data_IF_359980486361
#
_entry.id   IF_359980486361
#
_cell.length_a   1.000
_cell.length_b   1.000
_cell.length_c   1.000
_cell.angle_alpha   90.00
_cell.angle_beta   90.00
_cell.angle_gamma   90.00
#
_symmetry.space_group_name_H-M   'P 1'
#
loop_
_entity.id
_entity.type
_entity.pdbx_description
1 polymer ?
#
# COMPACT_ATOMS: atom_id res chain seq x y z
N UNK A 1 3.65 -12.64 17.20
CA UNK A 1 3.32 -13.45 15.89
C UNK A 1 3.55 -13.02 14.74
N UNK A 2 2.31 -12.04 14.95
CA UNK A 2 2.46 -11.24 13.69
C UNK A 2 3.25 -10.12 13.41
N UNK A 3 3.51 -9.76 14.44
CA UNK A 3 4.85 -8.42 13.84
C UNK A 3 6.25 -8.80 13.70
N UNK A 4 6.57 -10.05 13.66
CA UNK A 4 7.50 -10.61 13.07
C UNK A 4 7.45 -11.38 11.73
N UNK A 5 6.40 -11.61 11.78
CA UNK A 5 5.79 -11.93 10.02
C UNK A 5 5.96 -10.43 9.13
N UNK A 6 5.33 -9.54 9.71
CA UNK A 6 5.47 -8.28 9.08
C UNK A 6 6.59 -7.48 8.92
N UNK A 7 7.35 -7.52 10.01
CA UNK A 7 9.11 -7.19 9.83
C UNK A 7 9.27 -8.01 8.67
N UNK A 8 9.24 -9.30 8.35
CA UNK A 8 10.14 -9.99 7.17
C UNK A 8 9.21 -9.84 6.52
N UNK A 9 8.06 -9.63 6.11
CA UNK A 9 7.68 -9.18 5.13
C UNK A 9 7.73 -7.61 4.44
N UNK A 10 8.33 -6.55 4.92
CA UNK A 10 8.51 -5.60 4.91
C UNK A 10 9.99 -4.84 5.43
N UNK A 11 10.75 -5.32 4.50
CA UNK A 11 12.15 -5.36 5.48
C UNK A 11 12.31 -4.11 5.18
N UNK A 12 11.82 -3.02 3.95
CA UNK A 12 11.95 -1.81 3.68
C UNK A 12 11.41 -0.61 5.59
N UNK A 13 10.67 -1.36 6.04
CA UNK A 13 10.28 -0.64 7.57
C UNK A 13 11.98 -0.22 7.88
N UNK A 14 12.65 -0.57 8.05
CA UNK A 14 14.11 -0.29 8.50
C UNK A 14 14.78 0.95 7.91
N UNK A 15 13.90 1.33 6.47
CA UNK A 15 14.03 2.94 6.23
C UNK A 15 13.73 4.31 6.86
N UNK A 16 12.74 3.79 7.57
CA UNK A 16 11.77 4.73 8.46
C UNK A 16 12.32 5.10 9.87
N UNK A 17 13.14 6.52 9.51
CA UNK A 17 13.76 6.85 10.39
C UNK A 17 12.73 7.35 12.00
N UNK A 18 11.92 7.49 12.23
CA UNK A 18 11.21 7.40 13.40
C UNK A 18 10.70 6.23 13.33
N UNK A 19 11.06 5.68 14.72
CA UNK A 19 10.85 4.65 15.70
C UNK A 19 9.37 4.63 15.62
N UNK A 20 8.96 5.51 16.17
CA UNK A 20 7.67 5.51 16.52
C UNK A 20 6.11 5.47 15.44
N UNK A 21 6.50 5.77 14.45
CA UNK A 21 6.46 5.83 12.84
C UNK A 21 6.27 4.11 12.12
N UNK A 22 7.04 3.84 12.79
CA UNK A 22 8.04 2.46 11.96
C UNK A 22 7.29 1.46 13.24
N UNK A 23 6.98 1.76 14.55
CA UNK A 23 6.29 0.36 15.21
C UNK A 23 4.85 0.66 14.69
N UNK A 24 4.23 2.06 14.61
CA UNK A 24 3.18 2.09 14.22
C UNK A 24 2.69 1.36 13.34
N UNK A 25 3.20 1.24 12.10
CA UNK A 25 3.09 0.54 10.57
C UNK A 25 3.16 -0.93 11.02
N UNK A 26 4.01 -1.49 11.97
CA UNK A 26 4.03 -2.59 11.99
C UNK A 26 2.65 -3.15 13.29
N UNK A 27 2.15 -2.16 13.64
CA UNK A 27 1.37 -2.52 14.84
C UNK A 27 -0.53 -2.40 13.61
N UNK A 28 -0.28 -1.42 12.59
CA UNK A 28 -1.62 -1.47 12.16
C UNK A 28 -1.30 -2.56 11.09
N UNK A 29 -0.70 -3.53 10.32
CA UNK A 29 -0.40 -4.61 9.64
C UNK A 29 -0.84 -5.76 11.21
N UNK A 30 0.05 -5.85 11.76
CA UNK A 30 -0.29 -7.02 13.01
C UNK A 30 -1.94 -6.96 13.15
N UNK A 31 -2.65 -5.70 13.88
CA UNK A 31 -3.86 -5.69 14.40
C UNK A 31 -4.59 -6.01 13.24
N UNK A 32 -4.64 -5.77 11.95
CA UNK A 32 -5.13 -5.97 10.84
C UNK A 32 -5.19 -7.60 10.40
N UNK A 33 -4.21 -8.43 10.63
CA UNK A 33 -3.76 -9.61 10.63
C UNK A 33 -4.77 -10.42 11.40
N UNK A 34 -4.41 -9.92 12.83
CA UNK A 34 -4.83 -10.25 14.05
C UNK A 34 -6.54 -10.42 13.79
N UNK A 35 -7.01 -8.89 13.03
CA UNK A 35 -8.74 -8.95 13.43
C UNK A 35 -9.46 -9.72 12.28
N UNK A 36 -8.62 -9.83 10.96
CA UNK A 36 -9.04 -11.16 9.92
C UNK A 36 -8.63 -12.39 9.80
N UNK A 37 -7.86 -12.74 11.03
CA UNK A 37 -7.66 -13.81 10.70
C UNK A 37 -6.47 -14.68 9.72
N UNK A 38 -5.49 -13.25 9.69
CA UNK A 38 -4.57 -13.83 8.49
C UNK A 38 -3.21 -14.21 9.17
N UNK A 39 -2.85 -15.50 8.79
CA UNK A 39 -1.65 -15.83 9.71
C UNK A 39 -0.37 -15.93 8.93
N UNK A 40 -0.38 -16.15 7.51
CA UNK A 40 0.40 -15.61 6.75
C UNK A 40 0.73 -14.51 5.59
N UNK A 41 0.83 -13.45 5.59
CA UNK A 41 1.13 -12.36 4.68
C UNK A 41 1.28 -12.41 3.77
N UNK A 42 2.28 -13.38 3.57
CA UNK A 42 3.18 -13.41 2.03
C UNK A 42 2.12 -14.41 1.53
N UNK A 43 1.03 -15.10 1.77
CA UNK A 43 -0.18 -15.92 1.17
C UNK A 43 -1.17 -14.82 0.65
N UNK A 44 -1.20 -13.77 0.76
CA UNK A 44 -1.98 -13.01 0.47
C UNK A 44 -2.34 -12.37 -0.56
N UNK A 45 -3.25 -12.97 -1.43
CA UNK A 45 -3.14 -12.04 -2.98
C UNK A 45 -3.28 -10.56 -3.07
N UNK A 46 -3.13 -10.02 -4.06
CA UNK A 46 -2.88 -8.16 -4.29
C UNK A 46 -4.15 -7.97 -4.74
N UNK A 47 -5.12 -8.57 -5.76
CA UNK A 47 -5.97 -7.93 -6.49
C UNK A 47 -6.95 -9.26 -6.90
N UNK A 48 -7.59 -9.91 -5.88
CA UNK A 48 -8.28 -11.50 -6.51
C UNK A 48 -9.24 -11.04 -7.51
N UNK A 49 -10.23 -10.10 -8.36
CA UNK A 49 -11.30 -9.65 -8.92
C UNK A 49 -10.60 -9.70 -10.14
N UNK A 50 -9.48 -9.29 -9.93
CA UNK A 50 -8.44 -8.94 -11.18
C UNK A 50 -7.46 -9.52 -11.70
N UNK A 51 -6.90 -10.48 -10.69
CA UNK A 51 -6.32 -11.96 -10.88
C UNK A 51 -6.90 -12.99 -11.40
N UNK A 52 -8.46 -12.96 -11.11
CA UNK A 52 -9.58 -13.83 -12.06
C UNK A 52 -9.84 -13.58 -13.18
N UNK A 53 -9.37 -12.13 -13.73
CA UNK A 53 -10.32 -11.72 -14.82
C UNK A 53 -8.77 -12.23 -15.95
N UNK A 54 -7.57 -11.53 -15.44
CA UNK A 54 -6.48 -11.79 -16.55
C UNK A 54 -5.75 -12.93 -16.36
N UNK A 55 -6.27 -13.96 -15.42
CA UNK A 55 -5.39 -15.23 -15.14
C UNK A 55 -4.14 -15.13 -14.88
N UNK A 56 -3.92 -14.22 -13.89
CA UNK A 56 -2.89 -14.05 -12.95
C UNK A 56 -2.92 -14.94 -11.55
N UNK A 57 -2.12 -15.98 -11.69
CA UNK A 57 -2.37 -16.77 -10.33
C UNK A 57 -1.25 -16.87 -9.57
N UNK A 58 -0.09 -15.95 -9.72
CA UNK A 58 1.42 -15.70 -8.51
C UNK A 58 1.54 -13.92 -8.24
N UNK A 59 0.40 -13.35 -8.51
CA UNK A 59 0.72 -12.08 -7.54
C UNK A 59 -0.12 -11.85 -6.39
N UNK A 60 1.21 -11.56 -5.36
CA UNK A 60 1.01 -11.30 -3.52
C UNK A 60 0.68 -9.89 -3.89
N UNK A 61 -0.01 -9.72 -2.44
CA UNK A 61 -0.29 -8.34 -1.73
C UNK A 61 1.04 -7.60 -1.25
N UNK A 62 2.02 -8.47 -0.90
CA UNK A 62 3.23 -8.01 -0.12
C UNK A 62 4.18 -7.46 -1.36
N UNK A 63 4.33 -8.56 -2.33
CA UNK A 63 5.28 -8.17 -3.20
C UNK A 63 4.51 -6.84 -4.08
N UNK A 64 3.33 -6.73 -4.34
CA UNK A 64 3.37 -5.02 -4.71
C UNK A 64 3.37 -3.97 -3.69
N UNK A 65 3.08 -4.32 -2.23
CA UNK A 65 3.41 -3.32 -1.30
C UNK A 65 5.16 -2.82 -1.88
N UNK A 66 6.08 -4.24 -1.89
CA UNK A 66 7.60 -4.21 -1.86
C UNK A 66 8.07 -3.07 -3.27
N UNK A 67 7.20 -3.31 -4.00
CA UNK A 67 7.58 -2.89 -5.49
C UNK A 67 6.85 -1.02 -5.30
N UNK A 68 5.22 -1.50 -5.10
CA UNK A 68 5.06 0.32 -4.65
C UNK A 68 5.96 0.98 -3.80
N UNK A 69 7.16 0.66 -2.36
CA UNK A 69 7.43 0.95 -1.76
C UNK A 69 9.08 1.46 -2.42
N UNK A 70 9.54 0.29 -3.18
CA UNK A 70 10.77 0.83 -3.79
C UNK A 70 10.73 2.02 -4.92
N UNK A 71 9.62 1.37 -5.69
CA UNK A 71 9.26 2.71 -6.66
C UNK A 71 8.90 4.04 -6.05
N UNK A 72 8.19 4.67 -5.19
CA UNK A 72 8.09 5.81 -4.17
C UNK A 72 9.38 6.45 -3.77
N UNK A 73 10.40 5.58 -3.46
CA UNK A 73 11.49 5.95 -2.63
C UNK A 73 12.37 6.07 -3.79
N UNK A 74 12.88 5.50 -4.68
CA UNK A 74 13.40 5.72 -5.85
C UNK A 74 12.97 7.48 -6.71
N UNK A 75 11.91 7.64 -6.92
CA UNK A 75 11.48 8.25 -7.45
C UNK A 75 11.40 9.62 -6.45
N UNK A 76 10.92 9.69 -5.18
CA UNK A 76 11.42 10.51 -4.01
C UNK A 76 13.14 11.24 -3.79
N UNK A 77 14.13 10.43 -4.11
CA UNK A 77 15.28 10.21 -3.79
C UNK A 77 15.84 11.28 -5.34
N UNK A 78 14.90 10.87 -6.67
CA UNK A 78 15.67 11.43 -7.93
C UNK A 78 14.74 13.18 -7.66
N UNK A 79 13.61 13.11 -7.59
CA UNK A 79 13.27 14.71 -7.16
C UNK A 79 14.20 15.20 -6.05
N UNK A 80 14.05 14.82 -5.06
CA UNK A 80 15.20 15.83 -3.83
C UNK A 80 16.44 15.98 -4.50
N UNK A 81 16.98 14.69 -5.23
CA UNK A 81 19.07 15.38 -6.15
C UNK A 81 18.23 16.41 -7.24
N UNK A 82 17.33 16.69 -7.61
CA UNK A 82 16.99 17.26 -8.85
C UNK A 82 16.66 18.68 -8.23
N UNK A 83 15.90 18.85 -7.43
CA UNK A 83 14.88 19.84 -6.70
C UNK A 83 15.73 20.51 -6.06
N UNK A 84 16.50 19.69 -4.79
CA UNK A 84 17.64 20.13 -3.90
C UNK A 84 16.52 20.90 -3.09
N UNK A 85 16.92 22.24 -2.30
CA UNK A 85 16.02 22.67 -1.07
C UNK A 85 14.44 23.61 -1.54
N UNK A 86 13.99 23.21 -2.73
CA UNK A 86 12.80 23.81 -3.41
C UNK A 86 11.95 22.68 -3.30
N UNK A 87 12.30 21.29 -3.07
CA UNK A 87 11.06 20.62 -2.30
C UNK A 87 11.59 19.91 -1.12
N UNK A 88 10.65 20.50 -0.31
CA UNK A 88 10.09 19.91 0.91
C UNK A 88 9.54 19.00 0.82
N UNK A 89 10.37 17.29 1.21
CA UNK A 89 9.37 15.94 1.35
C UNK A 89 9.73 15.25 2.48
N UNK A 90 9.01 14.73 3.18
CA UNK A 90 9.53 13.70 3.93
C UNK A 90 9.90 12.52 3.92
N UNK A 91 10.58 11.88 3.97
CA UNK A 91 10.99 10.75 3.46
C UNK A 91 10.57 9.51 3.81
N UNK A 92 10.55 9.76 5.28
CA UNK A 92 9.40 8.66 6.47
C UNK A 92 8.36 8.54 5.81
N UNK A 93 7.75 9.61 5.97
CA UNK A 93 6.21 9.64 5.11
C UNK A 93 5.83 8.98 4.01
N UNK A 94 6.67 9.02 3.20
CA UNK A 94 6.55 8.52 1.46
C UNK A 94 7.12 6.81 1.93
N UNK A 95 8.01 6.31 2.69
CA UNK A 95 8.23 4.97 3.36
C UNK A 95 6.80 4.40 3.74
N UNK A 96 6.14 5.09 4.90
CA UNK A 96 5.23 4.82 5.47
C UNK A 96 3.78 4.42 5.07
N UNK A 97 3.84 5.50 3.88
CA UNK A 97 2.59 5.73 3.26
C UNK A 97 2.45 4.73 2.10
N UNK A 98 3.45 4.39 1.68
CA UNK A 98 3.77 3.29 0.59
C UNK A 98 3.16 1.74 1.19
N UNK A 99 4.34 1.63 2.24
CA UNK A 99 3.89 0.38 3.39
C UNK A 99 2.67 -0.03 3.37
N UNK A 100 1.76 1.27 3.90
CA UNK A 100 0.53 1.11 4.45
C UNK A 100 -0.89 1.15 3.42
N UNK A 101 -0.42 1.76 2.43
CA UNK A 101 -1.62 2.05 1.34
C UNK A 101 -2.41 0.96 1.02
N UNK A 102 -1.87 0.02 1.17
CA UNK A 102 -3.13 -1.51 0.86
C UNK A 102 -3.45 -1.95 1.88
N UNK A 103 -3.22 -1.87 3.18
CA UNK A 103 -3.50 -2.87 4.51
C UNK A 103 -5.11 -2.99 4.23
N UNK A 104 -6.04 -2.26 4.13
CA UNK A 104 -7.31 -2.81 3.72
C UNK A 104 -7.55 -3.93 3.21
N UNK A 105 -6.40 -4.37 2.57
CA UNK A 105 -7.05 -5.69 1.27
C UNK A 105 -7.03 -6.88 2.43
N UNK A 106 -6.23 -6.67 3.76
CA UNK A 106 -6.45 -7.50 4.97
C UNK A 106 -8.42 -7.73 5.27
N UNK A 107 -8.78 -6.35 5.18
CA UNK A 107 -9.97 -6.76 5.23
C UNK A 107 -11.35 -6.73 4.15
N UNK A 108 -10.65 -5.86 3.02
CA UNK A 108 -11.44 -6.81 1.69
C UNK A 108 -11.78 -8.11 1.47
N UNK A 109 -10.99 -8.94 1.53
CA UNK A 109 -10.73 -10.17 0.93
C UNK A 109 -10.44 -11.44 1.94
N UNK A 110 -11.41 -12.53 1.94
CA UNK A 110 -10.82 -14.17 2.80
C UNK A 110 -10.34 -14.90 1.93
N UNK A 111 -8.99 -14.74 1.63
CA UNK A 111 -8.28 -15.38 0.27
C UNK A 111 -8.54 -14.65 -0.69
N UNK A 112 -9.26 -15.54 -1.76
CA UNK A 112 -10.02 -14.93 -3.00
C UNK A 112 -11.49 -14.66 -3.27
N UNK A 113 -11.93 -14.50 -1.88
CA UNK A 113 -13.35 -14.50 -1.74
C UNK A 113 -13.89 -13.05 -1.12
N UNK A 114 -14.38 -11.88 -1.70
CA UNK A 114 -14.68 -10.90 -1.42
C UNK A 114 -15.35 -10.44 -0.09
N UNK A 115 -15.31 -9.64 0.72
CA UNK A 115 -15.65 -9.75 1.72
C UNK A 115 -16.85 -8.50 2.25
N UNK A 116 -18.24 -8.74 3.16
CA UNK A 116 -18.87 -7.12 3.01
C UNK A 116 -18.06 -5.86 2.86
N UNK A 117 -16.45 -5.71 3.73
CA UNK A 117 -15.92 -4.47 3.19
C UNK A 117 -15.52 -4.31 1.85
N UNK A 118 -15.32 -5.60 1.03
CA UNK A 118 -15.21 -4.92 -0.45
C UNK A 118 -16.16 -4.46 -0.60
N UNK A 119 -17.33 -5.43 -0.44
CA UNK A 119 -18.97 -5.15 -1.63
C UNK A 119 -19.28 -3.56 -1.22
N UNK A 120 -19.10 -3.87 0.05
CA UNK A 120 -19.59 -2.06 0.47
C UNK A 120 -19.18 -0.41 0.48
N UNK A 121 -17.93 -0.96 1.27
CA UNK A 121 -16.64 0.44 1.48
C UNK A 121 -15.94 0.36 0.09
N UNK A 122 -15.58 -0.72 -0.33
CA UNK A 122 -14.64 -0.56 -1.50
C UNK A 122 -13.14 -0.45 -0.98
N UNK A 123 -11.95 -0.19 -1.65
CA UNK A 123 -10.85 -0.16 -1.68
C UNK A 123 -10.74 1.54 -1.52
N UNK A 124 -9.94 2.52 -1.10
CA UNK A 124 -9.34 1.46 0.58
C UNK A 124 -9.78 2.17 1.64
N UNK A 125 -11.15 2.10 1.83
CA UNK A 125 -11.77 3.08 2.60
C UNK A 125 -11.70 2.41 4.19
N UNK A 126 -11.43 1.48 4.15
CA UNK A 126 -11.23 0.42 5.75
C UNK A 126 -9.29 0.32 6.22
N UNK A 127 -8.44 1.01 5.08
CA UNK A 127 -7.24 1.21 5.73
C UNK A 127 -7.28 2.36 6.04
N UNK A 128 -8.25 3.76 6.14
CA UNK A 128 -8.51 4.85 6.83
C UNK A 128 -8.53 4.64 8.16
N UNK A 129 -9.65 3.75 8.49
CA UNK A 129 -9.81 2.87 10.07
C UNK A 129 -8.33 2.51 10.43
N UNK A 130 -7.81 1.32 9.66
CA UNK A 130 -6.25 0.81 10.51
C UNK A 130 -5.43 1.77 10.87
N UNK A 131 -5.61 2.91 9.90
CA UNK A 131 -4.63 3.70 10.35
C UNK A 131 -4.69 5.01 11.44
N UNK A 132 -5.77 5.40 11.56
CA UNK A 132 -6.50 5.37 12.69
C UNK A 132 -6.59 5.29 14.03
N UNK A 133 -6.35 3.49 14.18
CA UNK A 133 -6.51 2.69 14.74
C UNK A 133 -5.18 2.39 15.55
N UNK A 134 -3.78 2.59 14.73
CA UNK A 134 -2.80 2.29 15.27
C UNK A 134 -2.21 3.45 15.47
N UNK A 135 -3.10 4.93 15.61
CA UNK A 135 -2.97 6.30 16.01
C UNK A 135 -1.62 6.98 15.13
N UNK A 136 -1.77 6.22 14.38
CA UNK A 136 -1.05 6.64 12.58
C UNK A 136 -1.18 8.45 12.47
N UNK A 137 -0.32 8.77 11.77
CA UNK A 137 -0.26 10.29 11.30
C UNK A 137 -1.17 10.55 10.38
N UNK A 138 -2.42 11.67 10.42
CA UNK A 138 -3.39 11.77 9.92
C UNK A 138 -2.84 11.92 8.25
N UNK A 139 -1.46 12.53 7.60
CA UNK A 139 -1.25 12.42 6.65
C UNK A 139 -1.22 10.81 6.06
N UNK A 140 -0.71 10.01 6.84
CA UNK A 140 -0.62 8.44 5.86
C UNK A 140 -2.38 8.17 5.99
N UNK A 141 -3.13 8.60 6.49
CA UNK A 141 -4.56 8.34 6.15
C UNK A 141 -5.08 9.09 5.10
N UNK A 142 -4.34 10.19 4.58
CA UNK A 142 -4.25 11.06 3.84
C UNK A 142 -3.66 10.21 2.18
N UNK A 143 -2.58 9.92 2.24
CA UNK A 143 -2.30 8.77 1.63
C UNK A 143 -2.92 7.79 1.07
N UNK A 144 -3.49 6.74 1.86
CA UNK A 144 -4.41 6.04 2.00
C UNK A 144 -5.47 5.88 0.89
N UNK A 145 -6.04 7.12 1.79
CA UNK A 145 -7.46 7.86 1.14
C UNK A 145 -7.22 8.18 -0.42
N UNK A 146 -6.09 8.77 -0.94
CA UNK A 146 -5.66 9.74 -2.05
C UNK A 146 -4.85 8.73 -3.23
N UNK A 147 -4.01 7.45 -2.93
CA UNK A 147 -3.60 6.86 -3.92
C UNK A 147 -4.29 6.11 -4.92
N UNK A 148 -5.57 5.86 -4.50
CA UNK A 148 -6.31 5.38 -5.77
C UNK A 148 -7.16 6.11 -6.43
N UNK A 149 -7.86 5.97 -7.77
CA UNK A 149 -8.75 6.56 -8.36
C UNK A 149 -10.29 5.65 -8.08
N UNK A 150 -10.31 5.09 -6.98
CA UNK A 150 -11.34 4.25 -6.39
C UNK A 150 -12.03 5.34 -5.69
N UNK A 151 -11.70 6.22 -4.94
CA UNK A 151 -11.73 7.67 -4.47
C UNK A 151 -12.04 8.79 -5.38
N UNK A 152 -12.71 10.03 -4.64
CA UNK A 152 -12.60 11.29 -5.46
C UNK A 152 -11.45 11.90 -4.58
N UNK A 153 -10.60 11.63 -3.56
CA UNK A 153 -9.60 12.15 -2.29
C UNK A 153 -8.13 12.27 -3.75
N UNK A 154 -8.27 13.53 -4.23
CA UNK A 154 -6.70 13.71 -4.49
C UNK A 154 -5.56 13.84 -3.59
N UNK A 155 -4.58 13.51 -4.38
CA UNK A 155 -3.11 14.00 -3.15
C UNK A 155 -3.01 15.16 -3.07
N UNK A 156 -2.99 15.38 -1.53
CA UNK A 156 -2.78 16.97 -1.43
C UNK A 156 -0.97 17.48 -1.06
N UNK A 157 -0.54 16.05 -1.06
CA UNK A 157 0.71 16.35 -0.48
C UNK A 157 1.93 15.68 -1.56
N UNK A 158 3.18 16.00 -1.82
CA UNK A 158 3.90 15.33 -2.79
C UNK A 158 4.37 13.90 -2.85
N UNK A 159 4.09 13.52 -0.94
CA UNK A 159 4.66 11.98 -0.80
C UNK A 159 3.13 11.30 -1.07
N UNK A 160 2.21 11.65 -1.07
CA UNK A 160 0.69 11.25 -1.40
C UNK A 160 0.78 10.97 -2.80
N UNK A 161 1.14 12.12 -3.78
CA UNK A 161 1.15 12.00 -5.15
C UNK A 161 2.64 10.96 -6.09
N UNK A 162 3.94 10.78 -4.55
CA UNK A 162 4.54 9.81 -5.13
C UNK A 162 4.11 8.28 -5.16
N UNK A 163 3.49 8.05 -4.16
CA UNK A 163 2.66 6.89 -3.51
C UNK A 163 1.54 6.57 -4.49
N UNK A 164 0.70 7.53 -4.97
CA UNK A 164 0.13 7.30 -5.88
C UNK A 164 0.82 6.91 -7.37
N UNK A 165 1.76 7.54 -7.88
CA UNK A 165 2.35 7.30 -9.07
C UNK A 165 3.09 6.05 -9.15
N UNK A 166 3.64 5.60 -7.81
CA UNK A 166 4.59 4.22 -7.82
C UNK A 166 3.33 3.54 -7.95
N UNK A 167 2.11 3.69 -6.91
CA UNK A 167 0.96 2.27 -6.77
C UNK A 167 0.27 1.98 -8.51
N UNK A 168 0.33 3.08 -8.75
CA UNK A 168 -0.18 3.21 -10.26
C UNK A 168 0.90 2.55 -11.47
N UNK A 169 1.84 2.72 -11.29
CA UNK A 169 2.76 1.92 -12.15
C UNK A 169 3.20 0.56 -11.43
N UNK A 170 3.35 0.17 -10.52
CA UNK A 170 3.42 -1.41 -9.88
C UNK A 170 2.32 -2.11 -10.94
N UNK A 171 0.88 -1.91 -9.79
CA UNK A 171 -0.24 -2.46 -10.57
C UNK A 171 -0.27 -2.22 -12.10
N UNK A 172 0.06 -1.53 -12.92
CA UNK A 172 0.34 -1.22 -14.66
C UNK A 172 1.32 -2.78 -14.94
N UNK A 173 2.27 -2.74 -14.20
CA UNK A 173 3.60 -4.09 -14.21
C UNK A 173 3.23 -5.01 -13.95
N UNK A 174 2.15 -5.13 -13.29
CA UNK A 174 1.63 -6.64 -13.27
C UNK A 174 0.72 -7.05 -14.26
N UNK A 175 0.08 -5.91 -14.93
CA UNK A 175 -1.71 -6.08 -15.79
C UNK A 175 -0.67 -6.00 -17.23
N UNK A 176 1.00 -5.58 -17.66
CA UNK A 176 1.60 -5.27 -18.74
C UNK A 176 1.08 -6.58 -19.92
N UNK A 177 1.38 -7.90 -19.11
CA UNK A 177 1.45 -8.92 -20.24
C UNK A 177 0.15 -9.70 -20.47
N UNK A 178 -0.97 -9.45 -19.39
CA UNK A 178 -2.01 -10.07 -19.49
C UNK A 178 -3.44 -9.60 -20.41
N UNK A 179 -3.05 -7.96 -20.72
CA UNK A 179 -4.34 -7.25 -21.49
C UNK A 179 -3.47 -6.92 -22.30
N UNK A 180 -4.35 -7.65 -23.65
CA UNK A 180 -4.32 -7.01 -25.20
C UNK A 180 -4.49 -5.60 -25.57
N UNK A 181 -4.99 -4.55 -24.98
CA UNK A 181 -5.37 -3.47 -25.13
C UNK A 181 -4.56 -2.79 -24.41
N UNK A 182 -3.53 -2.23 -25.36
CA UNK A 182 -2.08 -1.63 -24.81
C UNK A 182 -2.56 -0.02 -24.02
N UNK A 183 -3.57 0.36 -24.02
CA UNK A 183 -4.08 1.73 -22.84
C UNK A 183 -4.79 0.95 -22.13
N UNK A 184 -4.75 -0.01 -21.50
CA UNK A 184 -6.00 -0.52 -20.56
C UNK A 184 -4.88 -1.16 -19.21
N UNK A 185 -3.70 -1.11 -19.11
CA UNK A 185 -2.58 -0.97 -18.30
C UNK A 185 -2.49 -0.06 -16.97
#
# INVERSE_FOLDING_TARGET
MSENAVRTAFPELEAIADDDLRDGVVDAWATAMAEHGIDDLEAVPWLPPTQRELGLDDESLVDHVQDVTACAVALAETLVERRGNRLSLEFDTVVAGALIHDVSKLAEFDGHEETPVYNLLGHPYYGVHVVARAELPIELAHVVLSHTRRTTVEPATIEAELVRRADEVAAAAIRWRATDDLRTV
#
